data_IF_553202150348
#
_entry.id   IF_553202150348
#
_cell.length_a   1.000
_cell.length_b   1.000
_cell.length_c   1.000
_cell.angle_alpha   90.00
_cell.angle_beta   90.00
_cell.angle_gamma   90.00
#
_symmetry.space_group_name_H-M   'P 1'
#
loop_
_entity.id
_entity.type
_entity.pdbx_description
1 polymer ?
#
# COMPACT_ATOMS: atom_id res chain seq x y z
N UNK A 1 -22.04 -31.72 -9.12
CA UNK A 1 -21.87 -30.44 -9.13
C UNK A 1 -20.38 -30.49 -9.67
N UNK A 2 -19.56 -29.92 -11.01
CA UNK A 2 -18.55 -29.53 -11.41
C UNK A 2 -17.81 -29.24 -10.23
N UNK A 3 -16.78 -29.55 -9.90
CA UNK A 3 -15.65 -28.76 -8.68
C UNK A 3 -15.04 -27.47 -9.38
N UNK A 4 -15.32 -26.63 -9.04
CA UNK A 4 -14.59 -25.56 -9.73
C UNK A 4 -13.15 -25.43 -9.82
N UNK A 5 -12.18 -25.27 -10.66
CA UNK A 5 -11.19 -25.53 -11.16
C UNK A 5 -10.22 -24.21 -9.87
N UNK A 6 -9.33 -24.70 -8.96
CA UNK A 6 -8.74 -23.95 -8.48
C UNK A 6 -8.13 -22.30 -8.62
N UNK A 7 -7.73 -22.37 -9.91
CA UNK A 7 -7.49 -20.99 -10.62
C UNK A 7 -8.69 -20.59 -10.64
N UNK A 8 -10.00 -20.37 -11.05
CA UNK A 8 -11.40 -19.72 -11.14
C UNK A 8 -11.59 -19.38 -9.39
N UNK A 9 -11.12 -20.26 -8.75
CA UNK A 9 -11.44 -20.49 -7.08
C UNK A 9 -10.89 -18.57 -6.84
N UNK A 10 -9.28 -18.74 -7.16
CA UNK A 10 -8.46 -18.09 -6.86
C UNK A 10 -8.55 -16.49 -7.84
N UNK A 11 -9.24 -16.50 -8.79
CA UNK A 11 -9.24 -15.28 -9.73
C UNK A 11 -10.45 -14.92 -9.47
N UNK A 12 -11.66 -15.52 -8.67
CA UNK A 12 -12.45 -14.77 -8.42
C UNK A 12 -12.85 -14.32 -6.83
N UNK A 13 -11.83 -14.75 -6.27
CA UNK A 13 -11.35 -14.23 -4.69
C UNK A 13 -10.55 -12.81 -4.82
N UNK A 14 -9.66 -13.22 -5.93
CA UNK A 14 -9.23 -11.53 -6.00
C UNK A 14 -9.79 -10.01 -6.33
N UNK A 15 -10.83 -10.90 -7.42
CA UNK A 15 -11.90 -10.07 -8.17
C UNK A 15 -12.76 -8.99 -6.52
N UNK A 16 -13.23 -10.36 -6.18
CA UNK A 16 -14.22 -10.09 -5.27
C UNK A 16 -13.32 -9.50 -3.42
N UNK A 17 -12.28 -9.78 -3.31
CA UNK A 17 -11.47 -9.07 -2.74
C UNK A 17 -11.21 -7.86 -2.92
N UNK A 18 -10.90 -7.53 -3.98
CA UNK A 18 -10.04 -5.91 -4.30
C UNK A 18 -11.57 -5.10 -5.04
N UNK A 19 -13.04 -5.47 -5.19
CA UNK A 19 -14.07 -4.69 -6.19
C UNK A 19 -15.29 -4.36 -4.70
N UNK A 20 -14.79 -5.28 -3.36
CA UNK A 20 -16.05 -5.82 -2.63
C UNK A 20 -15.41 -5.64 -1.35
N UNK A 21 -14.82 -6.64 -0.95
CA UNK A 21 -14.43 -6.53 0.83
C UNK A 21 -13.71 -5.44 0.70
N UNK A 22 -12.32 -4.63 -0.06
CA UNK A 22 -11.61 -3.77 0.39
C UNK A 22 -12.21 -2.50 0.51
N UNK A 23 -13.23 -2.10 -0.33
CA UNK A 23 -13.87 -0.97 -0.37
C UNK A 23 -15.02 -0.66 0.36
N UNK A 24 -15.91 -1.96 0.50
CA UNK A 24 -17.43 -1.91 1.00
C UNK A 24 -17.26 -2.31 2.25
N UNK A 25 -16.36 -3.24 2.69
CA UNK A 25 -16.77 -4.09 4.18
C UNK A 25 -15.09 -3.37 5.12
N UNK A 26 -14.16 -2.74 4.26
CA UNK A 26 -13.10 -2.20 4.96
C UNK A 26 -12.71 -0.78 4.64
N UNK A 27 -13.83 -0.02 3.98
CA UNK A 27 -13.48 0.96 3.96
C UNK A 27 -12.22 1.63 3.28
N UNK A 28 -11.63 1.03 2.54
CA UNK A 28 -10.63 1.57 2.20
C UNK A 28 -10.56 2.96 1.25
N UNK A 29 -9.57 3.95 1.22
CA UNK A 29 -9.51 4.90 0.37
C UNK A 29 -9.21 4.93 -0.75
N UNK A 30 -9.01 5.29 -2.09
CA UNK A 30 -8.48 5.58 -3.02
C UNK A 30 -7.62 4.66 -3.52
N UNK A 31 -6.47 5.31 -2.63
CA UNK A 31 -4.85 5.31 -2.83
C UNK A 31 -4.70 4.17 -2.28
N UNK A 32 -5.47 3.59 -0.89
CA UNK A 32 -5.26 2.31 -0.39
C UNK A 32 -5.32 1.52 -1.29
N UNK A 33 -6.83 1.41 -1.93
CA UNK A 33 -7.09 0.22 -3.02
C UNK A 33 -6.36 0.01 -4.49
N UNK A 34 -5.90 1.15 -4.41
CA UNK A 34 -4.40 1.47 -5.68
C UNK A 34 -3.34 0.53 -5.59
N UNK A 35 -3.17 0.89 -4.03
CA UNK A 35 -1.63 0.16 -3.56
C UNK A 35 -1.92 -1.46 -3.36
N UNK A 36 -2.90 -1.87 -2.72
CA UNK A 36 -3.21 -3.28 -2.65
C UNK A 36 -3.26 -3.92 -4.03
N UNK A 37 -3.75 -2.95 -5.19
CA UNK A 37 -4.04 -3.94 -6.43
C UNK A 37 -2.41 -3.72 -6.81
N UNK A 38 -1.94 -2.73 -6.47
CA UNK A 38 -0.48 -2.70 -7.06
C UNK A 38 0.28 -4.01 -6.75
N UNK A 39 0.32 -4.20 -5.16
CA UNK A 39 0.81 -5.12 -4.26
C UNK A 39 0.63 -5.84 -5.06
N UNK A 40 -0.71 -6.99 -4.85
CA UNK A 40 -1.32 -8.02 -6.03
C UNK A 40 -0.84 -8.35 -6.86
N UNK A 41 -0.45 -7.71 -7.94
CA UNK A 41 -0.27 -7.46 -9.40
C UNK A 41 1.22 -7.87 -9.41
N UNK A 42 2.01 -6.89 -8.45
CA UNK A 42 3.71 -7.66 -8.22
C UNK A 42 3.44 -8.90 -8.10
N UNK A 43 2.83 -9.43 -7.32
CA UNK A 43 3.23 -10.75 -6.64
C UNK A 43 2.92 -11.93 -8.23
N UNK A 44 2.17 -11.23 -8.63
CA UNK A 44 1.36 -12.18 -10.27
C UNK A 44 2.52 -12.07 -11.25
N UNK A 45 2.90 -10.70 -11.23
CA UNK A 45 4.33 -10.74 -12.15
C UNK A 45 5.61 -11.69 -11.79
N UNK A 46 5.73 -11.48 -9.94
CA UNK A 46 6.55 -12.68 -10.26
C UNK A 46 6.09 -13.77 -10.21
N UNK A 47 5.14 -14.47 -10.23
CA UNK A 47 4.41 -15.77 -10.17
C UNK A 47 4.44 -16.45 -11.93
N UNK A 48 4.20 -15.22 -12.95
CA UNK A 48 4.81 -15.14 -14.50
C UNK A 48 6.28 -15.51 -14.49
N UNK A 49 7.09 -14.45 -14.44
CA UNK A 49 8.41 -14.13 -14.61
C UNK A 49 9.21 -15.37 -13.80
N UNK A 50 8.89 -15.98 -12.64
CA UNK A 50 10.24 -16.57 -12.03
C UNK A 50 9.47 -18.24 -11.78
N UNK A 51 8.64 -18.32 -11.60
CA UNK A 51 7.64 -19.50 -11.83
C UNK A 51 6.71 -20.25 -12.91
N UNK A 52 6.75 -19.35 -13.90
CA UNK A 52 6.04 -19.45 -14.94
C UNK A 52 4.28 -19.75 -14.96
N UNK A 53 3.69 -19.29 -13.59
CA UNK A 53 2.90 -19.29 -13.40
C UNK A 53 1.68 -18.22 -14.28
N UNK A 54 0.75 -19.48 -15.06
CA UNK A 54 -0.03 -18.47 -15.90
C UNK A 54 -1.08 -18.07 -14.93
N UNK A 55 -2.20 -17.21 -15.15
CA UNK A 55 -3.60 -17.22 -14.94
C UNK A 55 -4.64 -18.25 -14.75
N UNK A 56 -3.92 -19.07 -15.84
CA UNK A 56 -4.63 -20.89 -16.25
C UNK A 56 -4.11 -21.67 -14.79
N UNK A 57 -3.33 -21.04 -14.63
CA UNK A 57 -2.68 -22.33 -13.69
C UNK A 57 -2.06 -21.94 -12.10
N UNK A 58 -2.26 -20.84 -11.51
CA UNK A 58 -2.68 -20.57 -10.35
C UNK A 58 -3.23 -21.63 -9.50
N UNK A 59 -2.32 -22.00 -8.69
CA UNK A 59 -3.16 -22.88 -7.29
C UNK A 59 -2.93 -22.39 -5.89
N UNK A 60 -3.52 -23.04 -5.10
CA UNK A 60 -3.13 -22.66 -3.50
C UNK A 60 -1.55 -22.77 -3.77
N UNK A 61 -0.91 -23.84 -4.29
CA UNK A 61 0.66 -24.12 -4.38
C UNK A 61 1.24 -22.87 -4.24
N UNK A 62 1.09 -21.65 -5.37
CA UNK A 62 1.53 -20.58 -5.57
C UNK A 62 1.70 -19.94 -4.03
N UNK A 63 1.11 -19.98 -2.97
CA UNK A 63 1.05 -19.33 -2.07
C UNK A 63 1.80 -20.09 -0.96
N UNK A 64 2.28 -21.35 -1.11
CA UNK A 64 3.62 -21.72 -0.06
C UNK A 64 4.70 -20.46 0.39
N UNK A 65 5.14 -21.12 1.87
CA UNK A 65 5.98 -20.02 2.30
C UNK A 65 7.04 -19.71 1.71
N UNK A 66 7.70 -20.72 1.42
CA UNK A 66 9.08 -20.85 0.58
C UNK A 66 9.18 -20.00 -0.97
N UNK A 67 8.18 -20.16 -1.40
CA UNK A 67 7.79 -19.34 -2.67
C UNK A 67 7.32 -17.73 -2.51
N UNK A 68 6.59 -17.21 -0.90
CA UNK A 68 6.44 -15.98 -0.73
C UNK A 68 7.97 -15.12 -0.16
N UNK A 69 8.59 -16.66 0.58
CA UNK A 69 9.79 -15.77 0.71
C UNK A 69 11.00 -15.41 -0.10
N UNK A 70 10.97 -15.94 -1.56
CA UNK A 70 11.64 -16.23 -2.64
C UNK A 70 11.06 -14.56 -3.41
N UNK A 71 10.28 -14.85 -3.35
CA UNK A 71 9.43 -13.47 -3.73
C UNK A 71 9.87 -12.29 -3.02
N UNK A 72 10.12 -12.36 -1.75
CA UNK A 72 10.43 -10.90 -1.06
C UNK A 72 12.24 -10.88 -0.98
N UNK A 73 12.84 -11.68 -1.27
CA UNK A 73 13.95 -11.70 -1.96
C UNK A 73 13.90 -11.26 -3.03
N UNK A 74 13.51 -11.82 -4.20
CA UNK A 74 13.42 -11.22 -5.66
C UNK A 74 12.49 -9.32 -6.11
N UNK A 75 11.84 -8.92 -4.64
CA UNK A 75 11.62 -7.79 -4.84
C UNK A 75 12.60 -7.02 -4.16
N UNK A 76 13.85 -7.59 -3.32
CA UNK A 76 15.01 -6.65 -2.48
C UNK A 76 16.01 -6.76 -3.58
N UNK A 77 15.90 -7.90 -4.55
CA UNK A 77 17.49 -8.26 -5.23
C UNK A 77 17.05 -7.55 -6.65
N UNK A 78 15.62 -8.00 -7.40
CA UNK A 78 15.27 -7.44 -8.56
C UNK A 78 14.72 -6.27 -8.61
N UNK A 79 13.81 -5.93 -8.12
CA UNK A 79 13.36 -4.78 -7.82
C UNK A 79 13.80 -3.34 -7.01
N UNK A 80 14.67 -4.30 -6.68
CA UNK A 80 15.78 -2.78 -5.42
C UNK A 80 14.69 -1.99 -4.29
N UNK A 81 13.85 -2.47 -4.31
CA UNK A 81 12.55 -2.16 -3.36
C UNK A 81 13.21 -2.03 -1.60
N UNK A 82 13.04 -0.96 -0.84
CA UNK A 82 13.51 -0.96 0.48
C UNK A 82 12.54 -2.10 1.19
N UNK A 83 13.54 -2.11 2.63
CA UNK A 83 12.77 -3.10 3.08
C UNK A 83 10.89 -2.71 3.82
N UNK A 84 10.76 -1.58 4.11
CA UNK A 84 9.41 -1.02 4.07
C UNK A 84 8.76 -1.16 3.33
N UNK A 85 9.01 -1.08 1.77
CA UNK A 85 8.36 -1.24 0.52
C UNK A 85 8.07 -3.49 0.44
N UNK A 86 9.23 -3.80 1.01
CA UNK A 86 8.65 -5.18 0.76
C UNK A 86 8.00 -5.92 2.15
N UNK A 87 8.08 -4.97 3.64
CA UNK A 87 6.85 -5.29 4.37
C UNK A 87 5.35 -4.88 4.05
N UNK A 88 5.32 -3.73 3.50
CA UNK A 88 3.77 -3.10 2.97
C UNK A 88 3.14 -4.31 1.56
N UNK A 89 4.48 -4.75 0.75
CA UNK A 89 3.64 -5.74 0.16
C UNK A 89 3.63 -7.21 0.60
N UNK A 90 4.23 -7.56 1.60
CA UNK A 90 3.81 -8.56 2.63
C UNK A 90 2.51 -8.77 3.15
N UNK A 91 2.32 -7.53 3.79
CA UNK A 91 1.35 -7.56 4.30
C UNK A 91 0.19 -7.26 3.50
N UNK A 92 -0.11 -6.54 2.58
CA UNK A 92 -1.41 -6.87 1.41
C UNK A 92 -1.72 -8.18 1.25
N UNK A 93 -0.25 -9.11 0.92
CA UNK A 93 -0.20 -10.38 0.34
C UNK A 93 -0.87 -11.60 1.36
N UNK A 94 -0.68 -11.03 2.83
CA UNK A 94 -1.23 -11.86 3.99
C UNK A 94 -2.43 -11.40 3.86
N UNK A 95 -2.77 -10.27 3.90
CA UNK A 95 -4.65 -9.85 3.83
C UNK A 95 -5.38 -10.86 3.02
N UNK A 96 -4.79 -10.68 1.51
CA UNK A 96 -5.57 -11.57 0.79
C UNK A 96 -5.54 -12.63 0.99
N UNK A 97 -4.74 -13.79 1.28
CA UNK A 97 -4.31 -14.81 2.14
C UNK A 97 -5.80 -15.04 3.52
N UNK A 98 -5.58 -14.37 4.54
CA UNK A 98 -6.38 -14.88 5.11
C UNK A 98 -8.06 -14.21 4.67
N UNK A 99 -7.98 -13.70 3.78
CA UNK A 99 -9.56 -13.58 3.18
C UNK A 99 -9.76 -14.67 2.53
N UNK A 100 -9.16 -15.66 1.31
CA UNK A 100 -9.10 -16.22 0.44
C UNK A 100 -9.14 -17.63 1.73
N UNK A 101 -8.54 -17.88 2.84
CA UNK A 101 -8.83 -18.32 3.91
C UNK A 101 -10.72 -18.70 5.00
N UNK A 102 -10.72 -17.44 5.04
CA UNK A 102 -12.22 -17.45 5.35
C UNK A 102 -13.17 -17.68 4.46
N UNK A 103 -12.95 -17.34 2.76
CA UNK A 103 -13.74 -17.92 1.93
C UNK A 103 -13.60 -19.54 1.91
N UNK A 104 -12.42 -19.84 1.80
CA UNK A 104 -12.56 -21.52 1.27
C UNK A 104 -11.76 -22.08 2.47
N UNK A 105 -11.71 -23.17 3.10
CA UNK A 105 -11.14 -24.20 4.09
C UNK A 105 -9.89 -24.46 3.93
N UNK A 106 -9.85 -24.82 2.29
CA UNK A 106 -9.02 -25.61 2.04
C UNK A 106 -7.51 -24.48 1.71
N UNK A 107 -7.39 -23.36 1.92
CA UNK A 107 -6.49 -22.22 1.89
C UNK A 107 -6.35 -21.87 3.01
N UNK A 108 -6.33 -22.32 4.33
CA UNK A 108 -6.30 -21.66 5.57
C UNK A 108 -4.69 -21.88 5.75
N UNK A 109 -4.14 -23.19 5.34
CA UNK A 109 -2.94 -23.69 5.69
C UNK A 109 -1.90 -22.30 4.98
N UNK A 110 -2.12 -22.06 3.90
CA UNK A 110 -1.40 -20.61 2.98
C UNK A 110 -1.26 -19.33 3.87
N UNK A 111 -2.71 -19.20 4.64
CA UNK A 111 -3.14 -18.07 5.50
C UNK A 111 -1.77 -18.44 6.66
N UNK A 112 -1.54 -19.50 7.39
CA UNK A 112 -1.30 -19.76 9.01
C UNK A 112 0.05 -19.89 7.80
N UNK A 113 0.40 -20.41 6.84
CA UNK A 113 2.57 -20.05 6.54
C UNK A 113 3.07 -18.81 6.51
N UNK A 114 1.98 -18.20 6.00
CA UNK A 114 2.49 -16.79 5.44
C UNK A 114 2.57 -15.72 6.54
N UNK A 115 1.40 -16.34 7.35
CA UNK A 115 1.80 -15.31 8.97
C UNK A 115 2.80 -15.80 9.54
N UNK A 116 3.39 -16.88 9.46
CA UNK A 116 4.99 -17.38 10.24
C UNK A 116 6.12 -16.12 9.89
N UNK A 117 6.13 -15.78 8.37
CA UNK A 117 6.59 -15.24 7.94
C UNK A 117 7.21 -13.91 8.43
N UNK A 118 8.25 -13.28 8.73
CA UNK A 118 8.57 -11.91 9.54
C UNK A 118 9.21 -11.29 8.87
N UNK A 119 8.68 -9.93 9.50
CA UNK A 119 8.88 -8.49 8.45
C UNK A 119 10.23 -8.25 8.52
N UNK A 120 10.93 -7.92 7.38
CA UNK A 120 12.40 -7.19 7.42
C UNK A 120 12.34 -6.26 8.57
N UNK A 121 13.51 -5.99 9.21
CA UNK A 121 14.12 -5.10 10.55
C UNK A 121 13.81 -3.83 9.24
N UNK A 122 13.87 -2.56 9.62
CA UNK A 122 13.93 -1.35 9.47
C UNK A 122 15.28 -0.73 10.00
N UNK A 123 15.95 0.15 9.20
CA UNK A 123 16.77 1.17 10.22
C UNK A 123 16.26 2.27 10.78
N UNK A 124 16.49 2.35 11.98
CA UNK A 124 15.41 3.54 12.08
C UNK A 124 16.52 5.11 11.47
N UNK A 125 15.31 5.09 10.65
CA UNK A 125 15.37 6.91 10.28
C UNK A 125 15.30 7.28 11.06
N UNK A 126 16.47 8.37 11.70
CA UNK A 126 16.72 9.93 12.01
C UNK A 126 15.95 10.86 11.14
N UNK A 127 14.84 11.17 12.25
CA UNK A 127 13.91 12.21 11.68
C UNK A 127 14.74 13.27 11.49
N UNK A 128 15.61 14.08 10.91
CA UNK A 128 15.92 15.84 10.55
C UNK A 128 14.78 16.35 10.81
N UNK A 129 15.15 16.93 11.99
CA UNK A 129 14.04 18.33 12.31
C UNK A 129 14.52 19.33 11.61
N UNK A 130 13.88 19.94 10.70
CA UNK A 130 13.83 21.42 10.02
C UNK A 130 13.39 22.48 11.61
N UNK A 131 15.02 23.04 11.51
CA UNK A 131 14.60 24.29 12.40
C UNK A 131 13.80 25.26 12.27
N UNK A 132 13.71 26.37 13.59
CA UNK A 132 13.29 27.43 13.25
C UNK A 132 13.55 28.27 12.53
N UNK A 133 14.88 28.65 12.47
CA UNK A 133 15.50 29.56 11.42
C UNK A 133 15.54 28.82 10.15
N UNK A 134 15.30 27.59 9.53
CA UNK A 134 15.31 27.15 8.09
C UNK A 134 14.02 27.15 7.67
N UNK A 135 12.57 27.29 8.73
CA UNK A 135 11.42 27.43 8.63
C UNK A 135 11.36 29.18 8.15
N UNK A 136 11.98 30.28 8.89
CA UNK A 136 12.07 31.20 9.01
C UNK A 136 12.73 32.28 7.38
N UNK A 137 13.48 31.28 6.57
CA UNK A 137 14.47 31.66 5.47
C UNK A 137 13.22 30.67 4.50
N UNK A 138 13.03 29.63 4.67
CA UNK A 138 12.00 29.48 4.02
C UNK A 138 10.55 30.11 3.42
N UNK A 139 9.99 30.52 4.82
CA UNK A 139 9.00 31.41 4.14
C UNK A 139 9.37 33.43 3.73
N UNK A 140 10.94 33.44 4.57
CA UNK A 140 10.58 35.01 3.40
C UNK A 140 11.79 34.67 2.65
N UNK A 141 11.63 32.98 1.63
CA UNK A 141 12.27 33.05 0.27
C UNK A 141 10.50 33.31 -0.75
N UNK A 142 9.58 33.43 0.17
CA UNK A 142 8.22 33.42 -0.96
C UNK A 142 7.91 34.59 -1.25
N UNK A 143 7.94 34.52 -2.83
CA UNK A 143 7.79 36.21 -3.39
C UNK A 143 6.09 36.37 -3.09
N UNK A 144 5.92 37.10 -1.50
CA UNK A 144 4.19 37.29 -1.53
C UNK A 144 3.91 38.72 -2.43
N UNK A 145 4.45 38.99 -3.49
CA UNK A 145 4.00 40.13 -4.42
C UNK A 145 3.01 39.62 -5.49
N UNK A 146 3.13 38.09 -5.78
CA UNK A 146 2.71 37.21 -7.18
C UNK A 146 1.11 36.68 -6.47
N UNK A 147 0.28 36.48 -6.93
CA UNK A 147 -1.13 35.43 -6.77
C UNK A 147 -0.29 34.50 -6.02
N UNK A 148 0.57 33.63 -6.85
CA UNK A 148 0.76 32.03 -6.47
C UNK A 148 1.99 32.59 -4.99
N UNK A 149 2.82 33.35 -4.97
CA UNK A 149 3.76 32.98 -3.45
C UNK A 149 2.48 33.90 -2.69
N UNK A 150 1.23 34.30 -2.94
CA UNK A 150 0.24 34.81 -1.47
C UNK A 150 -0.20 33.17 -0.98
N UNK A 151 -0.89 32.42 -2.33
CA UNK A 151 -1.45 31.00 -1.80
C UNK A 151 -0.54 29.89 -1.38
N UNK A 152 1.02 30.21 -1.89
CA UNK A 152 1.52 29.71 -1.33
C UNK A 152 2.54 29.65 0.19
N UNK A 153 2.84 31.29 0.58
CA UNK A 153 3.04 31.58 1.68
C UNK A 153 1.44 31.13 2.80
N UNK A 154 0.43 31.46 2.16
CA UNK A 154 -1.11 30.89 2.99
C UNK A 154 -0.81 29.43 3.39
N UNK A 155 -0.53 28.62 2.72
CA UNK A 155 -0.23 27.23 2.51
C UNK A 155 0.56 26.79 3.77
N UNK A 156 1.82 27.24 3.27
CA UNK A 156 2.72 27.25 4.36
C UNK A 156 2.59 27.55 5.63
N UNK A 157 1.82 28.37 5.83
CA UNK A 157 1.67 29.01 6.75
C UNK A 157 0.65 28.49 7.73
N UNK A 158 -0.47 27.56 6.91
CA UNK A 158 -1.57 26.63 7.64
C UNK A 158 -0.64 25.44 8.04
N UNK A 159 0.13 25.07 7.45
CA UNK A 159 0.46 23.70 7.38
C UNK A 159 1.74 23.84 8.65
N UNK A 160 2.27 24.68 8.96
CA UNK A 160 3.09 25.09 9.70
C UNK A 160 2.11 25.65 11.79
N UNK A 161 1.17 26.12 11.17
CA UNK A 161 0.84 26.43 12.44
C UNK A 161 -0.03 25.71 12.67
N UNK A 162 -0.68 24.83 11.94
CA UNK A 162 -2.07 23.68 12.54
C UNK A 162 -0.94 22.09 12.46
N UNK A 163 -0.12 21.76 11.84
CA UNK A 163 0.62 20.84 11.99
C UNK A 163 -0.25 19.29 10.59
N UNK A 164 -1.24 20.01 10.24
CA UNK A 164 -2.15 18.89 9.03
C UNK A 164 -1.53 18.57 7.80
N UNK A 165 -1.78 17.46 7.84
CA UNK A 165 -1.56 16.56 6.39
C UNK A 165 -1.78 17.70 5.41
N UNK A 166 -0.63 17.79 4.18
CA UNK A 166 -1.04 18.22 2.87
C UNK A 166 -2.18 17.99 2.26
N UNK A 167 -2.59 16.51 2.03
CA UNK A 167 -4.18 16.54 1.48
C UNK A 167 -5.13 17.06 2.69
N UNK A 168 -5.22 16.85 3.70
CA UNK A 168 -6.02 17.49 4.64
C UNK A 168 -6.22 18.97 4.35
N UNK A 169 -5.08 19.58 4.03
CA UNK A 169 -5.23 21.43 3.90
C UNK A 169 -5.62 21.51 2.24
N UNK A 170 -5.72 20.32 1.55
CA UNK A 170 -5.81 20.87 -0.35
C UNK A 170 -7.11 20.36 -0.19
N UNK A 171 -7.80 19.54 0.67
CA UNK A 171 -8.81 19.43 0.44
C UNK A 171 -10.05 20.46 1.44
N UNK A 172 -10.01 20.98 2.01
CA UNK A 172 -10.41 22.30 2.79
C UNK A 172 -11.47 22.97 1.53
N UNK A 173 -12.37 23.52 1.81
CA UNK A 173 -13.23 24.43 1.04
C UNK A 173 -13.71 25.49 2.07
N UNK A 174 -13.69 26.76 1.48
CA UNK A 174 -14.21 27.94 1.74
C UNK A 174 -14.96 28.01 2.88
N UNK A 175 -15.80 26.93 2.60
CA UNK A 175 -17.20 27.09 3.64
C UNK A 175 -16.82 26.69 5.39
N UNK A 176 -15.43 25.54 4.91
CA UNK A 176 -14.86 25.30 6.44
C UNK A 176 -14.11 26.16 7.30
N UNK A 177 -13.89 27.89 6.43
CA UNK A 177 -13.15 29.17 7.19
C UNK A 177 -14.08 29.68 7.62
N UNK A 178 -13.63 29.47 9.19
CA UNK A 178 -14.48 30.98 10.48
C UNK A 178 -13.50 31.75 9.86
N UNK A 179 -13.61 32.90 8.90
CA UNK A 179 -12.81 34.35 9.28
C UNK A 179 -13.93 35.27 10.04
N UNK A 180 -13.96 35.06 11.42
CA UNK A 180 -14.88 36.10 12.56
C UNK A 180 -13.70 36.96 12.74
#
# INVERSE_FOLDING_TARGET
MKTKAEHSIIADAIHEWHTVYLPCIRNLSHNALKSYGEGMGIYIDFLESSKGVTSNTICGECFRKDWIEEWIAWLKEVRKCSPQTCNHRLSILKNFLRFLAHKKIQFIKYDCDAAEIKRMQQPKKQVEVITKDTIKRIFASINTRTLIGKRDFALFNLLYSTGTRIDEILSLRLSALHLD
#
